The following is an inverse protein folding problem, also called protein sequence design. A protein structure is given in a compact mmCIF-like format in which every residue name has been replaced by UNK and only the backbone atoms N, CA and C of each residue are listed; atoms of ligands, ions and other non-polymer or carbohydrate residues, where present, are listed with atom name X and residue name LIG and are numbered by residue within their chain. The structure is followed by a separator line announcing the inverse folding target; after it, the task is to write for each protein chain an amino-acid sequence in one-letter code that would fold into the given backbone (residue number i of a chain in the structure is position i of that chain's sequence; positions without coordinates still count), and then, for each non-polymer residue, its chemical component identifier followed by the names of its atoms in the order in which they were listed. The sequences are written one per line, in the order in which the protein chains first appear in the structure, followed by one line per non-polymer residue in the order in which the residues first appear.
data_IF_636910048088
#
_entry.id   IF_636910048088
#
_cell.length_a   1.000
_cell.length_b   1.000
_cell.length_c   1.000
_cell.angle_alpha   90.00
_cell.angle_beta   90.00
_cell.angle_gamma   90.00
#
_symmetry.space_group_name_H-M   'P 1'
#
loop_
_entity.id
_entity.type
_entity.pdbx_description
1 polymer ?
#
# COMPACT_ATOMS: atom_id res chain seq x y z
N UNK A 1 -5.28 -26.62 18.04
CA UNK A 1 -4.21 -25.92 18.01
C UNK A 1 -4.07 -24.89 17.27
N UNK A 2 -4.26 -23.80 17.39
CA UNK A 2 -4.36 -22.61 16.31
C UNK A 2 -2.87 -22.30 15.63
N UNK A 3 -2.69 -22.48 14.30
CA UNK A 3 -1.89 -21.96 13.63
C UNK A 3 -1.04 -21.26 14.04
N UNK A 4 -1.20 -19.98 14.61
CA UNK A 4 -0.67 -19.20 15.21
C UNK A 4 0.73 -19.36 16.23
N UNK A 5 -0.49 -20.73 16.97
CA UNK A 5 0.81 -21.17 18.03
C UNK A 5 2.11 -21.48 17.64
N UNK A 6 1.72 -22.66 16.52
CA UNK A 6 2.70 -23.04 15.52
C UNK A 6 3.99 -22.24 14.98
N UNK A 7 3.32 -21.20 14.72
CA UNK A 7 4.47 -19.97 14.17
C UNK A 7 5.43 -19.52 14.92
N UNK A 8 4.84 -19.52 16.73
CA UNK A 8 5.46 -18.54 17.38
C UNK A 8 6.51 -19.63 18.03
N UNK A 9 6.14 -20.88 17.91
CA UNK A 9 7.10 -22.24 18.36
C UNK A 9 8.16 -22.69 17.48
N UNK A 10 8.35 -21.80 15.98
CA UNK A 10 9.46 -22.11 15.06
C UNK A 10 10.08 -20.84 14.65
N UNK A 11 10.81 -20.10 16.33
CA UNK A 11 11.57 -19.78 16.34
C UNK A 11 13.27 -20.49 16.02
N UNK A 12 13.10 -21.26 14.22
CA UNK A 12 14.37 -21.87 14.37
C UNK A 12 15.01 -20.79 13.17
N UNK A 13 15.84 -20.52 13.56
CA UNK A 13 17.18 -19.96 12.76
C UNK A 13 17.27 -20.76 11.59
N UNK A 14 16.42 -19.85 10.46
CA UNK A 14 16.74 -20.61 9.22
C UNK A 14 18.07 -19.90 8.78
N UNK A 15 18.68 -21.44 8.06
CA UNK A 15 20.43 -20.75 8.20
C UNK A 15 20.37 -20.33 6.57
N UNK A 16 21.07 -19.77 6.26
CA UNK A 16 21.16 -18.89 4.48
C UNK A 16 21.67 -20.22 3.62
N UNK A 17 22.26 -21.08 4.11
CA UNK A 17 22.17 -22.58 3.22
C UNK A 17 20.92 -23.09 3.11
N UNK A 18 20.27 -23.35 3.97
CA UNK A 18 18.77 -23.70 3.81
C UNK A 18 17.53 -23.21 3.15
N UNK A 19 18.05 -21.67 3.29
CA UNK A 19 17.08 -20.56 2.41
C UNK A 19 17.79 -20.68 1.23
N UNK A 20 19.36 -20.84 0.73
CA UNK A 20 19.65 -21.00 -0.87
C UNK A 20 19.05 -22.09 -1.41
N UNK A 21 19.26 -23.34 -0.40
CA UNK A 21 18.50 -24.51 -1.57
C UNK A 21 17.45 -24.68 -2.07
N UNK A 22 16.63 -23.76 -2.37
CA UNK A 22 15.62 -23.79 -3.36
C UNK A 22 15.87 -22.99 -4.45
N UNK A 23 16.57 -22.04 -4.37
CA UNK A 23 17.10 -21.00 -5.67
C UNK A 23 18.49 -22.08 -6.38
N UNK A 24 19.06 -23.23 -5.80
CA UNK A 24 19.94 -23.94 -6.81
C UNK A 24 18.94 -24.55 -7.65
N UNK A 25 20.42 -24.71 -9.10
CA UNK A 25 19.46 -24.99 -10.31
C UNK A 25 19.16 -23.87 -11.13
N UNK A 26 20.10 -24.29 -12.67
CA UNK A 26 19.58 -23.21 -13.80
C UNK A 26 17.85 -22.81 -13.95
N UNK A 27 17.44 -23.86 -13.59
CA UNK A 27 15.56 -23.82 -14.43
C UNK A 27 15.21 -22.67 -13.19
N UNK A 28 15.19 -22.93 -11.73
CA UNK A 28 14.88 -22.58 -10.66
C UNK A 28 15.79 -20.92 -10.86
N UNK A 29 16.68 -20.38 -11.22
CA UNK A 29 17.33 -19.18 -11.03
C UNK A 29 16.42 -18.48 -12.18
N UNK A 30 16.13 -19.18 -13.24
CA UNK A 30 15.41 -18.14 -14.16
C UNK A 30 14.35 -18.05 -13.90
N UNK A 31 13.20 -19.13 -13.26
CA UNK A 31 11.71 -18.94 -12.70
C UNK A 31 11.83 -17.53 -11.40
N UNK A 32 12.87 -17.92 -10.51
CA UNK A 32 13.16 -16.56 -9.95
C UNK A 32 13.46 -15.38 -10.62
N UNK A 33 14.26 -15.00 -11.68
CA UNK A 33 14.47 -13.60 -12.77
C UNK A 33 13.46 -13.51 -13.03
N UNK A 34 12.21 -14.43 -12.89
CA UNK A 34 11.38 -14.40 -14.08
C UNK A 34 10.29 -13.29 -13.36
N UNK A 35 10.35 -13.87 -12.29
CA UNK A 35 9.32 -13.68 -10.74
C UNK A 35 9.66 -11.79 -10.87
N UNK A 36 10.92 -11.83 -10.18
CA UNK A 36 11.43 -10.37 -10.21
C UNK A 36 10.96 -9.12 -11.27
N UNK A 37 11.32 -9.72 -12.84
CA UNK A 37 11.57 -8.87 -13.85
C UNK A 37 9.41 -8.69 -13.76
N UNK A 38 8.50 -9.59 -13.53
CA UNK A 38 7.05 -9.34 -13.57
C UNK A 38 6.58 -8.73 -12.55
N UNK A 39 7.67 -8.51 -11.42
CA UNK A 39 6.71 -7.79 -10.36
C UNK A 39 7.32 -6.07 -10.42
N UNK A 40 8.37 -5.48 -11.11
CA UNK A 40 9.63 -4.34 -12.04
C UNK A 40 8.59 -4.11 -13.05
N UNK A 41 8.26 -5.29 -14.02
CA UNK A 41 7.18 -4.46 -15.02
C UNK A 41 5.95 -4.30 -14.22
N UNK A 42 5.26 -4.82 -13.36
CA UNK A 42 3.84 -4.89 -12.88
C UNK A 42 3.70 -3.22 -12.29
N UNK A 43 5.10 -3.01 -11.21
CA UNK A 43 5.55 -1.92 -11.03
C UNK A 43 5.70 -0.24 -11.90
N UNK A 44 5.72 -0.53 -12.58
CA UNK A 44 6.39 0.31 -14.00
C UNK A 44 4.75 0.65 -14.79
N UNK A 45 4.57 -0.88 -14.87
CA UNK A 45 2.95 -0.34 -15.34
C UNK A 45 2.34 0.87 -14.54
N UNK A 46 1.75 0.23 -13.25
CA UNK A 46 1.31 1.14 -12.59
C UNK A 46 1.53 2.55 -11.88
N UNK A 47 3.31 2.65 -12.24
CA UNK A 47 3.76 3.80 -12.12
C UNK A 47 3.08 5.00 -13.35
N UNK A 48 3.27 4.66 -14.56
CA UNK A 48 3.31 5.22 -15.70
C UNK A 48 1.66 5.51 -15.84
N UNK A 49 0.56 4.40 -15.14
CA UNK A 49 -1.01 4.68 -15.34
C UNK A 49 -1.35 5.74 -13.95
N UNK A 50 -0.70 6.29 -13.26
CA UNK A 50 -0.91 6.33 -11.90
C UNK A 50 -0.14 8.04 -11.74
N UNK A 51 0.87 8.03 -12.70
CA UNK A 51 1.56 9.33 -12.67
C UNK A 51 1.09 10.45 -12.09
N UNK A 52 -0.31 10.77 -12.84
CA UNK A 52 -1.00 12.23 -12.56
C UNK A 52 -1.42 12.20 -10.73
N UNK A 53 -1.31 10.93 -10.21
CA UNK A 53 -2.06 10.77 -9.07
C UNK A 53 -1.13 9.84 -8.16
N UNK A 54 0.14 10.42 -8.13
CA UNK A 54 1.22 9.58 -7.34
C UNK A 54 0.91 9.45 -6.18
N UNK A 55 0.57 10.33 -5.56
CA UNK A 55 0.26 10.77 -4.14
C UNK A 55 -1.27 9.68 -3.58
N UNK A 56 -2.12 9.82 -4.58
CA UNK A 56 -3.34 9.32 -4.02
C UNK A 56 -2.91 7.65 -4.13
N UNK A 57 -2.09 7.02 -4.97
CA UNK A 57 -1.30 5.99 -5.06
C UNK A 57 -0.85 5.58 -3.80
N UNK A 58 0.14 6.09 -3.17
CA UNK A 58 1.21 6.06 -2.16
C UNK A 58 -0.04 5.75 -1.06
N UNK A 59 -0.79 6.84 -0.61
CA UNK A 59 -2.13 6.96 0.18
C UNK A 59 -2.77 5.75 0.25
N UNK A 60 -3.14 5.35 -0.50
CA UNK A 60 -3.92 3.87 -1.04
C UNK A 60 -2.99 2.86 -0.72
N UNK A 61 -1.52 2.78 -0.62
CA UNK A 61 -0.83 1.26 -0.73
C UNK A 61 -0.74 1.44 1.08
N UNK A 62 -0.40 2.69 1.56
CA UNK A 62 -0.58 3.14 2.66
C UNK A 62 -1.52 2.71 3.44
N UNK A 63 -2.49 2.94 3.34
CA UNK A 63 -3.95 2.56 4.17
C UNK A 63 -4.41 1.11 3.81
N UNK A 64 -3.62 0.34 2.54
CA UNK A 64 -3.85 -0.97 2.76
C UNK A 64 -2.92 -2.05 3.44
N UNK A 65 -1.81 -1.91 2.89
CA UNK A 65 -1.21 -3.50 2.91
C UNK A 65 -0.16 -2.68 4.10
N UNK A 66 0.73 -1.49 4.45
CA UNK A 66 1.39 -0.97 5.64
C UNK A 66 0.12 -1.06 6.99
N UNK A 67 -1.07 -0.53 6.81
CA UNK A 67 -1.94 -0.46 8.75
C UNK A 67 -2.37 -2.00 8.72
N UNK A 68 -2.64 -2.63 7.24
CA UNK A 68 -2.45 -4.26 7.86
C UNK A 68 -1.65 -4.82 8.32
N UNK A 69 -0.66 -5.15 7.95
CA UNK A 69 0.76 -5.93 7.69
C UNK A 69 1.10 -5.09 9.49
N UNK A 70 1.73 -3.59 9.52
CA UNK A 70 2.50 -3.39 10.59
C UNK A 70 1.84 -2.58 11.80
N UNK A 71 0.54 -2.21 11.86
CA UNK A 71 -0.18 -2.02 12.70
C UNK A 71 -1.13 -3.19 13.20
N UNK A 72 -2.38 -3.85 12.45
CA UNK A 72 -3.47 -4.66 12.55
C UNK A 72 -2.45 -5.54 13.46
N UNK A 73 -1.43 -6.21 12.39
CA UNK A 73 -1.21 -7.61 13.12
C UNK A 73 -0.50 -7.95 14.23
N UNK A 74 -0.01 -6.80 14.74
CA UNK A 74 0.58 -7.38 15.68
C UNK A 74 0.07 -6.99 16.67
N UNK A 75 -0.65 -6.07 17.09
CA UNK A 75 -1.65 -5.50 17.90
C UNK A 75 -3.29 -6.64 17.78
N UNK A 76 -3.38 -7.15 16.72
CA UNK A 76 -3.93 -8.97 16.92
C UNK A 76 -3.65 -9.78 17.86
N UNK A 77 -2.37 -10.02 17.46
CA UNK A 77 -1.57 -11.14 17.80
C UNK A 77 -1.07 -10.80 18.96
N UNK A 78 -0.59 -9.76 19.70
CA UNK A 78 -0.58 -9.30 20.95
C UNK A 78 -1.84 -9.49 21.78
N UNK A 79 -3.00 -8.95 21.42
CA UNK A 79 -4.13 -9.04 22.32
C UNK A 79 -5.07 -10.34 21.99
N UNK A 80 -4.60 -11.35 21.09
CA UNK A 80 -5.11 -12.90 21.21
C UNK A 80 -4.09 -13.74 22.11
N UNK A 81 -2.28 -12.89 22.40
CA UNK A 81 -1.50 -13.90 23.05
C UNK A 81 -1.90 -13.78 24.75
N UNK A 82 -2.03 -12.97 24.76
CA UNK A 82 -2.08 -11.65 26.40
C UNK A 82 -3.74 -11.80 26.85
N UNK A 83 -4.55 -12.10 26.03
CA UNK A 83 -6.11 -11.55 26.53
C UNK A 83 -6.68 -11.40 27.73
N UNK A 84 -5.80 -13.18 28.27
CA UNK A 84 -5.85 -13.61 30.08
C UNK A 84 -5.58 -12.57 31.10
N UNK A 85 -4.20 -12.42 30.31
CA UNK A 85 -3.24 -11.76 31.41
C UNK A 85 -3.23 -10.14 31.75
N UNK A 86 -4.03 -9.43 30.61
CA UNK A 86 -3.68 -8.38 30.21
C UNK A 86 -4.77 -7.22 31.27
N UNK A 87 -4.54 -6.24 31.42
CA UNK A 87 -5.17 -5.20 32.55
C UNK A 87 -6.28 -4.40 31.51
N UNK A 88 -7.42 -4.10 32.28
CA UNK A 88 -8.41 -3.59 31.49
C UNK A 88 -8.38 -2.35 30.52
N UNK A 89 -7.58 -1.28 31.21
CA UNK A 89 -7.04 -0.16 30.61
C UNK A 89 -6.57 -0.52 29.20
N UNK A 90 -4.91 -1.46 29.05
CA UNK A 90 -4.16 -1.75 28.61
C UNK A 90 -5.08 -2.23 27.12
N UNK A 91 -6.04 -3.15 26.99
CA UNK A 91 -7.32 -3.77 26.48
C UNK A 91 -8.09 -2.85 25.64
N UNK A 92 -8.25 -1.61 26.58
CA UNK A 92 -9.33 -1.09 25.75
C UNK A 92 -8.59 -0.15 24.93
N UNK A 93 -7.80 0.05 25.70
CA UNK A 93 -6.48 1.13 24.49
C UNK A 93 -5.97 0.54 23.03
N UNK A 94 -6.04 -0.96 23.35
CA UNK A 94 -5.34 -1.53 21.83
C UNK A 94 -6.57 -1.86 21.35
N UNK A 95 -7.92 -1.76 21.97
CA UNK A 95 -9.37 -2.17 21.48
C UNK A 95 -9.55 -0.50 20.22
N UNK A 96 -9.48 1.00 21.14
CA UNK A 96 -9.30 1.71 20.31
C UNK A 96 -8.25 2.19 18.91
N UNK A 97 -6.89 1.64 19.57
CA UNK A 97 -6.14 1.92 18.30
C UNK A 97 -6.43 0.69 17.04
N UNK A 98 -7.03 -0.40 17.46
CA UNK A 98 -7.19 -1.14 16.57
C UNK A 98 -8.81 -0.65 15.53
N UNK A 99 -9.37 0.32 16.48
CA UNK A 99 -10.57 0.40 15.64
C UNK A 99 -10.32 2.28 15.15
N UNK A 100 -9.61 2.86 15.75
CA UNK A 100 -8.76 3.71 14.77
C UNK A 100 -8.17 3.66 13.97
N UNK A 101 -7.17 3.09 13.74
CA UNK A 101 -6.58 2.48 12.48
C UNK A 101 -7.48 1.92 11.32
N UNK A 102 -7.84 0.88 11.61
CA UNK A 102 -9.18 0.48 10.45
C UNK A 102 -10.25 1.67 10.01
N UNK A 103 -10.64 2.08 11.03
CA UNK A 103 -11.50 3.56 10.69
C UNK A 103 -11.07 4.64 9.49
N UNK A 104 -9.34 4.94 9.87
CA UNK A 104 -8.46 5.41 9.14
C UNK A 104 -8.04 5.27 7.94
N UNK A 105 -7.66 3.57 7.81
CA UNK A 105 -7.44 3.19 7.19
C UNK A 105 -8.63 2.95 5.83
N UNK A 106 -9.65 2.52 6.60
CA UNK A 106 -11.14 2.27 5.54
C UNK A 106 -11.26 3.39 4.31
N UNK A 107 -11.32 4.58 5.12
CA UNK A 107 -11.70 6.10 4.76
C UNK A 107 -10.13 6.50 3.91
N UNK A 108 -9.41 6.54 4.28
CA UNK A 108 -8.51 6.58 3.33
C UNK A 108 -8.20 5.83 1.88
N UNK A 109 -8.32 4.31 2.33
CA UNK A 109 -8.69 3.80 1.23
C UNK A 109 -9.54 4.17 0.20
N UNK A 110 -10.56 4.26 0.42
CA UNK A 110 -12.03 4.77 -0.23
C UNK A 110 -11.77 6.00 -0.96
N UNK A 111 -11.14 6.75 -0.20
CA UNK A 111 -11.26 8.51 -0.74
C UNK A 111 -9.91 8.69 -1.89
N UNK A 112 -8.91 7.70 -1.50
CA UNK A 112 -7.88 7.27 -2.26
C UNK A 112 -7.93 6.64 -3.70
N UNK A 113 -8.98 5.48 -3.73
CA UNK A 113 -9.46 4.53 -4.55
C UNK A 113 -10.52 5.09 -5.65
N UNK A 114 -10.95 6.00 -5.20
CA UNK A 114 -12.60 7.13 -5.81
C UNK A 114 -11.51 7.94 -6.44
N UNK A 115 -10.48 8.54 -6.35
CA UNK A 115 -9.73 9.11 -7.10
C UNK A 115 -8.78 8.70 -7.84
N UNK A 116 -7.94 7.19 -7.35
CA UNK A 116 -7.29 6.51 -8.37
C UNK A 116 -8.22 6.05 -9.95
N UNK A 117 -9.45 5.77 -9.60
CA UNK A 117 -10.12 4.73 -10.49
C UNK A 117 -11.48 5.86 -11.60
N UNK A 118 -11.76 6.79 -10.56
CA UNK A 118 -12.84 7.53 -11.17
C UNK A 118 -13.30 8.60 -11.52
N UNK A 119 -11.67 9.03 -12.01
CA UNK A 119 -11.58 10.57 -12.18
C UNK A 119 -12.81 11.18 -13.12
N UNK A 120 -13.58 11.56 -12.76
CA UNK A 120 -14.50 12.19 -14.18
C UNK A 120 -15.02 13.64 -13.22
N UNK A 121 -13.91 14.13 -12.31
CA UNK A 121 -14.14 15.53 -12.28
C UNK A 121 -12.94 16.88 -12.89
N UNK A 122 -13.55 17.01 -14.02
CA UNK A 122 -12.67 18.52 -14.47
C UNK A 122 -11.11 18.61 -14.02
N UNK A 123 -10.29 17.65 -15.23
CA UNK A 123 -8.50 17.83 -15.00
C UNK A 123 -8.53 19.41 -16.07
N UNK A 124 -9.09 19.90 -15.75
CA UNK A 124 -8.67 21.61 -16.34
C UNK A 124 -7.81 22.55 -16.10
N UNK A 125 -6.52 22.21 -16.49
CA UNK A 125 -5.74 23.17 -16.12
C UNK A 125 -5.82 24.33 -15.98
N UNK A 126 -7.05 25.15 -15.99
CA UNK A 126 -7.10 26.58 -15.77
C UNK A 126 -8.77 26.45 -15.72
N UNK A 127 -9.10 26.37 -14.05
CA UNK A 127 -10.68 26.11 -14.22
C UNK A 127 -11.60 27.52 -13.67
N UNK A 128 -10.73 28.14 -14.09
CA UNK A 128 -11.41 29.63 -13.68
C UNK A 128 -11.25 30.28 -15.58
N UNK A 129 -10.81 29.62 -16.43
CA UNK A 129 -10.74 30.03 -17.90
C UNK A 129 -12.24 29.84 -18.44
N UNK A 130 -12.53 30.49 -19.61
CA UNK A 130 -13.34 29.99 -20.89
C UNK A 130 -12.94 28.39 -21.26
N UNK A 131 -14.05 28.22 -21.73
CA UNK A 131 -14.09 26.94 -21.48
C UNK A 131 -12.80 26.11 -22.75
N UNK A 132 -13.01 26.92 -23.66
CA UNK A 132 -12.27 27.24 -25.00
C UNK A 132 -10.57 27.03 -24.00
N UNK A 133 -9.98 27.47 -23.57
CA UNK A 133 -8.92 27.86 -22.95
C UNK A 133 -8.65 26.88 -21.65
N UNK A 134 -9.46 26.17 -21.36
CA UNK A 134 -9.15 25.45 -19.78
C UNK A 134 -7.81 24.26 -19.97
N UNK A 135 -7.64 24.11 -21.61
CA UNK A 135 -6.64 22.78 -21.80
C UNK A 135 -5.54 23.36 -21.96
N UNK A 136 -5.45 24.76 -22.83
CA UNK A 136 -3.80 24.89 -23.33
C UNK A 136 -3.67 26.36 -22.73
N UNK A 137 -2.28 26.86 -22.53
CA UNK A 137 -1.76 27.90 -22.08
C UNK A 137 -2.21 29.30 -23.23
N UNK A 138 -3.28 29.94 -23.38
CA UNK A 138 -3.05 31.05 -24.11
C UNK A 138 -1.88 32.28 -23.95
N UNK A 139 -0.88 32.21 -24.72
CA UNK A 139 0.14 33.41 -24.86
C UNK A 139 0.42 33.77 -25.77
N UNK A 140 -0.42 35.30 -25.58
CA UNK A 140 -0.26 37.09 -26.47
C UNK A 140 1.36 36.74 -26.36
N UNK A 141 1.75 36.37 -27.58
CA UNK A 141 3.21 36.80 -28.08
C UNK A 141 2.62 38.32 -28.52
N UNK A 142 2.88 39.19 -27.89
CA UNK A 142 2.50 40.55 -28.12
C UNK A 142 4.52 41.23 -29.33
N UNK A 143 4.50 41.11 -30.61
CA UNK A 143 5.43 41.12 -31.22
C UNK A 143 5.31 42.70 -31.52
N UNK A 144 4.93 43.57 -30.92
CA UNK A 144 4.80 45.17 -31.06
C UNK A 144 6.64 45.21 -31.00
N UNK A 145 7.43 45.75 -31.78
CA UNK A 145 8.62 46.33 -31.93
C UNK A 145 8.30 47.94 -31.46
#
# INVERSE_FOLDING_TARGET
MSHLRAAIEFNEEITEEQLREPYKGTKNKIRYIMLRITMIVIMVIVAVAAQDKFLDLEDFTGATAHTTNCMLMPVIIYMRVFWRKMSILDKTASMLVLIGCAFAGCYMMIHAGEKLFTSSEDDTMFPYCDAEYQDEPYYVRNNTN
#
